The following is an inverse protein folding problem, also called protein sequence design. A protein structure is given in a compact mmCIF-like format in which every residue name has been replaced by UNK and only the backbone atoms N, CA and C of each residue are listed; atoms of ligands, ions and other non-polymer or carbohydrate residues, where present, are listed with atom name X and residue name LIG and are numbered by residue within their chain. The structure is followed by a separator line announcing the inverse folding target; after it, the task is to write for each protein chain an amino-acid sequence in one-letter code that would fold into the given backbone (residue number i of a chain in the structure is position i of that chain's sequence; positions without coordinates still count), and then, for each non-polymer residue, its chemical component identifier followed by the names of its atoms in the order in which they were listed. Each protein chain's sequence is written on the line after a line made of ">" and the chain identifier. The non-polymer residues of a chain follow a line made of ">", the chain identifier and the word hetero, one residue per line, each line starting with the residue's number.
data_IF_371961753432
#
_entry.id   IF_371961753432
#
_cell.length_a   1.000
_cell.length_b   1.000
_cell.length_c   1.000
_cell.angle_alpha   90.00
_cell.angle_beta   90.00
_cell.angle_gamma   90.00
#
_symmetry.space_group_name_H-M   'P 1'
#
loop_
_entity.id
_entity.type
_entity.pdbx_description
1 polymer ?
#
# COMPACT_ATOMS: atom_id res chain seq x y z
N UNK A 1 24.36 -12.00 1.70
CA UNK A 1 24.95 -11.09 0.96
C UNK A 1 24.47 -9.89 1.04
N UNK A 2 24.77 -8.64 1.59
CA UNK A 2 24.42 -7.81 2.31
C UNK A 2 23.53 -6.98 0.73
N UNK A 3 22.05 -6.03 1.49
CA UNK A 3 21.22 -5.87 0.68
C UNK A 3 21.78 -4.34 0.28
N UNK A 4 21.69 -4.03 -0.79
CA UNK A 4 22.21 -2.19 -1.31
C UNK A 4 21.55 -1.19 -1.21
N UNK A 5 20.08 -1.83 -0.74
CA UNK A 5 19.30 0.03 -0.72
C UNK A 5 17.95 -0.50 0.28
N UNK A 6 17.89 -1.84 1.27
CA UNK A 6 16.48 -1.53 2.01
C UNK A 6 16.09 -0.36 2.89
N UNK A 7 16.89 0.33 3.27
CA UNK A 7 16.57 1.42 4.23
C UNK A 7 16.04 3.01 3.06
N UNK A 8 17.50 2.79 1.94
CA UNK A 8 16.61 3.72 0.81
C UNK A 8 15.15 3.64 0.10
N UNK A 9 14.96 2.60 -0.05
CA UNK A 9 13.43 1.79 -0.54
C UNK A 9 12.41 2.52 0.26
N UNK A 10 12.78 1.75 1.64
CA UNK A 10 11.62 2.03 2.71
C UNK A 10 11.53 3.84 3.14
N UNK A 11 12.45 4.33 2.77
CA UNK A 11 12.67 6.43 3.10
C UNK A 11 11.70 6.56 2.01
N UNK A 12 12.47 6.38 0.74
CA UNK A 12 11.40 6.94 -0.95
C UNK A 12 10.17 6.35 -0.26
N UNK A 13 9.83 4.97 -0.41
CA UNK A 13 8.01 5.04 -0.19
C UNK A 13 7.29 6.10 0.90
N UNK A 14 7.88 5.78 2.31
CA UNK A 14 7.90 6.97 3.41
C UNK A 14 7.55 8.53 2.80
N UNK A 15 8.43 9.08 2.17
CA UNK A 15 8.44 10.01 1.34
C UNK A 15 7.00 10.27 0.58
N UNK A 16 6.98 9.48 -0.34
CA UNK A 16 5.69 9.71 -1.61
C UNK A 16 4.71 9.20 -0.37
N UNK A 17 4.76 8.21 0.02
CA UNK A 17 3.22 8.39 1.20
C UNK A 17 2.96 9.11 1.74
N UNK A 18 4.27 10.24 2.26
CA UNK A 18 3.65 11.23 3.21
C UNK A 18 3.23 12.56 2.76
N UNK A 19 3.92 12.91 1.47
CA UNK A 19 4.09 13.83 0.97
C UNK A 19 2.89 14.08 -0.17
N UNK A 20 2.29 12.82 -0.96
CA UNK A 20 1.13 12.60 -1.89
C UNK A 20 -0.18 12.19 -1.66
N UNK A 21 0.33 11.19 -0.43
CA UNK A 21 -1.28 10.91 -0.15
C UNK A 21 -1.53 11.35 1.65
N UNK A 22 -0.89 11.51 2.02
CA UNK A 22 -0.98 12.54 3.45
C UNK A 22 -0.79 11.36 4.94
N UNK A 23 -0.15 9.78 4.29
CA UNK A 23 0.19 8.77 5.38
C UNK A 23 0.76 9.63 6.43
N UNK A 24 0.58 9.37 7.61
CA UNK A 24 1.35 9.14 8.77
C UNK A 24 2.36 8.36 8.51
N UNK A 25 4.22 8.27 8.63
CA UNK A 25 4.58 7.02 7.88
C UNK A 25 6.05 7.18 9.05
N UNK A 26 6.14 6.30 9.37
CA UNK A 26 7.98 5.70 10.53
C UNK A 26 8.33 4.86 9.74
N UNK A 27 9.79 4.98 9.73
CA UNK A 27 10.67 3.95 8.97
C UNK A 27 11.55 3.46 10.41
N UNK A 28 11.22 2.40 10.71
CA UNK A 28 12.22 1.57 11.33
C UNK A 28 13.58 0.78 10.18
N UNK A 29 14.28 1.08 10.69
CA UNK A 29 15.69 1.20 10.38
C UNK A 29 16.99 0.13 11.04
N UNK A 30 17.42 -0.94 10.11
CA UNK A 30 17.64 -2.36 10.66
C UNK A 30 16.73 -2.44 12.30
N UNK A 31 15.50 -3.18 12.28
CA UNK A 31 14.97 -3.41 13.32
C UNK A 31 15.06 -4.74 13.86
N UNK A 32 15.69 -4.57 15.52
CA UNK A 32 15.44 -6.38 15.80
C UNK A 32 13.83 -6.87 15.87
N UNK A 33 13.65 -7.83 15.76
CA UNK A 33 12.56 -9.14 15.49
C UNK A 33 11.55 -8.05 16.73
N UNK A 34 11.85 -8.04 18.01
CA UNK A 34 10.91 -7.72 19.17
C UNK A 34 10.82 -6.13 19.23
N UNK A 35 11.71 -4.77 18.25
CA UNK A 35 11.35 -3.77 17.81
C UNK A 35 10.17 -3.59 16.62
N UNK A 36 10.40 -4.27 15.72
CA UNK A 36 8.78 -5.28 14.52
C UNK A 36 7.69 -5.28 15.99
N UNK A 37 7.74 -6.17 16.30
CA UNK A 37 6.70 -6.66 17.49
C UNK A 37 5.80 -6.04 18.12
N UNK A 38 6.54 -5.18 18.74
CA UNK A 38 6.20 -3.90 19.49
C UNK A 38 5.79 -2.88 18.82
N UNK A 39 6.06 -2.74 18.01
CA UNK A 39 5.55 -1.64 17.08
C UNK A 39 4.38 -1.80 16.44
N UNK A 40 4.00 -3.16 16.30
CA UNK A 40 2.60 -3.61 15.31
C UNK A 40 1.57 -3.86 16.61
N UNK A 41 2.36 -4.46 18.21
CA UNK A 41 1.72 -4.22 18.70
C UNK A 41 0.70 -3.04 19.46
N UNK A 42 1.70 -2.04 19.56
CA UNK A 42 1.50 -0.59 19.47
C UNK A 42 0.27 0.06 18.47
N UNK A 43 0.68 -0.29 16.73
CA UNK A 43 -0.59 -0.35 16.07
C UNK A 43 -1.54 -1.28 16.36
N UNK A 44 -1.82 -1.91 16.75
CA UNK A 44 -2.73 -3.10 17.19
C UNK A 44 -3.71 -2.14 17.96
N UNK A 45 -3.23 -1.67 19.28
CA UNK A 45 -3.66 -0.62 20.58
C UNK A 45 -4.26 0.11 20.14
N UNK A 46 -3.44 1.37 18.97
CA UNK A 46 -3.93 2.43 18.39
C UNK A 46 -5.73 1.90 17.70
N UNK A 47 -5.33 1.27 16.65
CA UNK A 47 -6.61 0.97 16.44
C UNK A 47 -7.72 0.11 16.99
N UNK A 48 -7.41 -0.47 17.65
CA UNK A 48 -8.29 -1.00 18.76
C UNK A 48 -8.95 0.04 19.47
N UNK A 49 -8.53 1.38 20.20
CA UNK A 49 -9.44 1.83 20.37
C UNK A 49 -9.33 3.57 20.14
N UNK A 50 -9.08 3.53 18.92
CA UNK A 50 -8.49 4.95 18.29
C UNK A 50 -8.10 5.86 19.17
N UNK A 51 -6.89 5.48 19.85
CA UNK A 51 -6.45 6.11 20.57
C UNK A 51 -5.83 8.05 20.74
N UNK A 52 -5.75 8.02 19.64
CA UNK A 52 -5.25 9.58 19.28
C UNK A 52 -6.07 10.24 18.23
N UNK A 53 -7.61 9.65 18.02
CA UNK A 53 -7.99 10.20 17.16
C UNK A 53 -7.86 9.93 15.22
N UNK A 54 -6.34 9.03 15.02
CA UNK A 54 -6.12 8.98 13.96
C UNK A 54 -5.84 7.49 13.57
N UNK A 55 -6.84 6.49 14.53
CA UNK A 55 -6.93 4.97 13.85
C UNK A 55 -8.05 5.08 14.23
N UNK A 56 -8.74 5.73 13.10
CA UNK A 56 -10.26 4.44 12.97
C UNK A 56 -10.57 3.42 12.65
N UNK A 57 -11.43 2.50 13.07
CA UNK A 57 -11.64 1.33 12.31
C UNK A 57 -11.80 1.43 10.79
N UNK A 58 -12.45 2.15 10.00
CA UNK A 58 -12.13 2.28 8.84
C UNK A 58 -11.30 2.93 8.16
N UNK A 59 -9.93 3.18 9.13
CA UNK A 59 -8.90 3.73 8.79
C UNK A 59 -7.88 2.49 7.57
N UNK A 60 -7.04 3.34 6.59
CA UNK A 60 -5.83 2.38 6.12
C UNK A 60 -4.63 2.13 7.06
N UNK A 61 -3.66 0.84 6.72
CA UNK A 61 -2.52 0.48 7.08
C UNK A 61 -1.51 0.21 6.38
N UNK A 62 -0.37 0.61 5.80
CA UNK A 62 0.40 0.01 4.72
C UNK A 62 1.82 -0.32 5.75
N UNK A 63 2.31 -1.83 5.38
CA UNK A 63 3.19 -2.15 6.16
C UNK A 63 4.11 -2.92 4.84
N UNK A 64 5.37 -2.04 4.72
CA UNK A 64 6.02 -2.67 3.54
C UNK A 64 7.38 -2.76 4.61
N UNK A 65 7.97 -4.06 4.53
CA UNK A 65 8.62 -4.87 4.98
C UNK A 65 9.66 -5.31 3.64
N UNK A 66 11.38 -4.37 3.46
CA UNK A 66 12.17 -4.63 2.40
C UNK A 66 13.40 -4.92 3.27
N UNK A 67 14.11 -6.04 2.80
CA UNK A 67 15.28 -7.36 3.88
C UNK A 67 15.36 -8.45 2.95
N UNK A 68 16.22 -9.03 4.05
CA UNK A 68 16.04 -10.26 3.96
C UNK A 68 15.48 -11.48 4.12
N UNK A 69 14.77 -12.27 3.59
CA UNK A 69 13.75 -13.40 3.34
C UNK A 69 14.28 -15.27 3.21
N UNK A 70 13.57 -15.90 3.98
CA UNK A 70 14.06 -17.11 4.01
C UNK A 70 12.85 -17.98 4.02
N UNK A 71 12.92 -19.30 3.63
CA UNK A 71 11.84 -20.37 3.62
C UNK A 71 12.73 -21.53 4.68
N UNK A 72 11.81 -22.21 5.46
CA UNK A 72 12.24 -23.34 6.46
C UNK A 72 10.72 -23.68 6.52
N UNK A 73 10.53 -25.31 5.80
CA UNK A 73 9.45 -26.32 5.83
C UNK A 73 8.41 -25.82 5.50
N UNK A 74 8.37 -24.94 4.50
CA UNK A 74 7.48 -24.31 3.32
C UNK A 74 7.27 -23.25 4.37
N UNK A 75 6.96 -22.55 5.18
CA UNK A 75 6.98 -21.45 6.05
C UNK A 75 7.84 -20.53 4.89
N UNK A 76 7.88 -18.95 5.14
CA UNK A 76 8.53 -17.61 4.83
C UNK A 76 8.92 -17.22 5.73
N UNK A 77 9.59 -16.74 6.00
CA UNK A 77 10.02 -15.59 7.26
C UNK A 77 10.42 -14.42 6.69
N UNK A 78 10.33 -13.61 7.21
CA UNK A 78 11.31 -12.46 6.89
C UNK A 78 12.52 -12.08 8.15
N UNK A 79 13.44 -11.68 7.91
CA UNK A 79 14.69 -11.33 8.33
C UNK A 79 15.13 -10.44 9.29
N UNK A 80 14.88 -10.12 10.59
CA UNK A 80 14.60 -8.83 10.88
C UNK A 80 16.71 -8.99 11.26
N UNK A 81 16.95 -7.69 11.59
CA UNK A 81 18.44 -7.28 11.89
C UNK A 81 19.58 -7.96 13.05
N UNK A 82 18.64 -8.65 14.04
CA UNK A 82 19.25 -9.61 14.69
C UNK A 82 18.86 -11.16 14.87
N UNK A 83 18.45 -11.53 13.01
CA UNK A 83 18.01 -12.97 13.13
C UNK A 83 19.32 -14.01 12.26
N UNK A 84 19.50 -14.55 12.92
CA UNK A 84 20.30 -16.12 12.55
C UNK A 84 19.67 -16.67 11.29
N UNK A 85 20.08 -16.60 10.05
CA UNK A 85 19.25 -17.36 9.14
C UNK A 85 19.95 -18.88 9.22
N UNK A 86 20.27 -19.48 9.81
CA UNK A 86 20.39 -20.77 10.11
C UNK A 86 19.25 -21.47 10.98
N UNK A 87 18.70 -20.59 11.89
CA UNK A 87 17.60 -21.11 12.60
C UNK A 87 16.49 -19.85 12.11
N UNK A 88 15.80 -19.58 11.00
CA UNK A 88 14.75 -18.67 11.00
C UNK A 88 13.46 -18.64 11.53
N UNK A 89 13.50 -19.95 12.39
CA UNK A 89 11.78 -20.66 12.71
C UNK A 89 12.41 -19.62 14.24
N UNK A 90 13.27 -19.33 14.94
CA UNK A 90 13.71 -18.93 16.00
C UNK A 90 13.96 -17.46 15.78
N UNK A 91 14.81 -17.24 15.14
CA UNK A 91 14.77 -15.62 15.05
C UNK A 91 14.30 -14.85 14.28
N UNK A 92 13.79 -15.27 13.20
CA UNK A 92 12.93 -14.60 12.27
C UNK A 92 11.28 -14.44 12.37
N UNK A 93 10.94 -13.78 11.50
CA UNK A 93 9.72 -13.02 11.83
C UNK A 93 8.69 -14.04 10.78
N UNK A 94 8.07 -15.34 11.22
CA UNK A 94 7.07 -15.49 10.86
C UNK A 94 6.16 -15.53 9.95
N UNK A 95 5.72 -15.63 8.55
CA UNK A 95 5.03 -14.56 8.18
C UNK A 95 3.37 -15.51 8.08
N UNK A 96 3.37 -16.62 8.80
CA UNK A 96 2.18 -17.03 9.13
C UNK A 96 1.21 -16.61 10.55
N UNK A 97 2.66 -16.25 11.60
CA UNK A 97 2.49 -15.72 12.72
C UNK A 97 1.91 -14.14 11.70
N UNK A 98 2.37 -13.18 11.67
CA UNK A 98 2.32 -11.98 11.04
C UNK A 98 0.99 -11.65 10.25
N UNK A 99 0.51 -12.60 9.70
CA UNK A 99 -1.22 -12.86 8.77
C UNK A 99 -2.05 -12.99 10.04
N UNK A 100 -1.60 -13.64 11.13
CA UNK A 100 -2.85 -13.87 12.09
C UNK A 100 -2.81 -12.76 12.97
N UNK A 101 -1.64 -12.45 13.65
CA UNK A 101 -1.25 -10.97 13.76
C UNK A 101 -2.30 -9.79 13.52
N UNK A 102 -2.25 -9.35 12.22
CA UNK A 102 -2.69 -8.80 11.37
C UNK A 102 -3.86 -8.69 11.45
N UNK A 103 -4.69 -9.68 11.09
CA UNK A 103 -6.31 -10.50 11.12
C UNK A 103 -6.82 -10.20 12.91
N UNK A 104 -5.81 -9.81 13.48
CA UNK A 104 -6.87 -8.96 15.21
C UNK A 104 -6.84 -7.49 14.91
N UNK A 105 -6.44 -6.54 13.95
CA UNK A 105 -6.05 -5.49 13.89
C UNK A 105 -7.72 -4.88 13.40
N UNK A 106 -8.37 -3.90 14.34
CA UNK A 106 -9.43 -3.31 13.90
C UNK A 106 -9.33 -1.63 12.96
N UNK A 107 -8.86 -2.69 12.03
CA UNK A 107 -8.04 -1.46 10.70
C UNK A 107 -8.85 -2.19 9.36
N UNK A 108 -10.06 -1.94 8.81
CA UNK A 108 -10.74 -1.86 7.71
C UNK A 108 -9.54 -2.37 6.16
N UNK A 109 -8.84 -1.51 6.35
CA UNK A 109 -7.90 -1.73 5.07
C UNK A 109 -5.99 -1.47 5.71
N UNK A 110 -5.59 -2.98 5.42
CA UNK A 110 -4.53 -3.55 5.77
C UNK A 110 -3.40 -3.91 4.42
N UNK A 111 -2.97 -3.07 3.88
CA UNK A 111 -2.23 -3.46 2.30
C UNK A 111 -0.51 -4.09 3.02
N UNK A 112 -0.33 -5.13 2.80
CA UNK A 112 0.98 -5.64 3.55
C UNK A 112 1.80 -5.83 2.00
N UNK A 113 3.33 -5.22 1.74
CA UNK A 113 4.09 -5.02 0.61
C UNK A 113 5.37 -5.97 1.19
N UNK A 114 5.78 -7.01 0.65
CA UNK A 114 7.36 -7.73 0.95
C UNK A 114 8.00 -7.56 -0.49
N UNK A 115 9.04 -6.86 -0.05
CA UNK A 115 10.42 -7.01 -0.91
C UNK A 115 11.44 -7.79 -0.22
N UNK A 116 11.41 -8.97 0.30
CA UNK A 116 12.21 -9.79 0.28
C UNK A 116 12.18 -11.20 0.11
N UNK A 117 13.20 -12.15 -0.64
CA UNK A 117 13.05 -13.22 -0.62
C UNK A 117 12.11 -14.31 -0.13
N UNK A 118 11.49 -15.40 -0.63
CA UNK A 118 10.10 -15.95 -0.27
C UNK A 118 9.18 -14.95 0.39
N UNK A 119 8.73 -13.97 -0.43
CA UNK A 119 7.77 -12.99 0.39
C UNK A 119 6.45 -13.79 -1.18
N UNK A 120 6.76 -14.79 -1.80
CA UNK A 120 5.76 -15.47 -2.46
C UNK A 120 4.68 -16.78 -1.02
N UNK A 121 5.51 -16.81 -0.44
CA UNK A 121 5.14 -17.73 0.87
C UNK A 121 4.19 -16.78 1.52
N UNK A 122 4.36 -15.41 1.51
CA UNK A 122 3.04 -14.01 1.49
C UNK A 122 1.93 -14.89 1.70
N UNK A 123 1.46 -15.90 0.76
CA UNK A 123 -0.04 -16.01 0.28
C UNK A 123 0.17 -17.79 0.68
N UNK A 124 -1.03 -18.25 1.26
CA UNK A 124 -1.10 -19.66 2.20
C UNK A 124 -1.48 -19.77 0.94
N UNK A 125 -2.05 -19.59 0.31
CA UNK A 125 -3.02 -20.21 -0.98
C UNK A 125 -1.82 -20.06 -2.47
N UNK A 126 -0.30 -19.76 -2.39
CA UNK A 126 0.63 -19.99 -3.61
C UNK A 126 0.04 -21.15 -4.24
N UNK A 127 0.34 -22.31 -3.78
CA UNK A 127 0.41 -23.34 -4.28
C UNK A 127 -1.21 -23.62 -5.12
N UNK A 128 -1.88 -22.77 -4.74
CA UNK A 128 -3.18 -22.87 -5.14
C UNK A 128 -3.49 -22.11 -6.44
N UNK A 129 -3.02 -21.34 -6.80
CA UNK A 129 -2.92 -20.33 -7.72
C UNK A 129 -2.30 -20.59 -9.29
N UNK A 130 -2.81 -20.82 -10.30
CA UNK A 130 -2.10 -20.76 -11.35
C UNK A 130 -0.82 -19.64 -11.63
N UNK A 131 0.02 -19.87 -12.21
CA UNK A 131 1.28 -18.91 -11.83
C UNK A 131 1.06 -17.34 -13.08
N UNK A 132 0.09 -18.01 -13.84
CA UNK A 132 -0.11 -17.37 -15.03
C UNK A 132 -1.42 -16.10 -15.20
N UNK A 133 -2.14 -16.06 -14.23
CA UNK A 133 -3.35 -15.18 -13.90
C UNK A 133 -3.51 -14.38 -12.48
N UNK A 134 -2.19 -13.33 -12.40
CA UNK A 134 -2.51 -12.63 -11.02
C UNK A 134 -3.78 -11.81 -11.84
N UNK A 135 -4.63 -12.21 -11.77
CA UNK A 135 -6.33 -11.26 -11.87
C UNK A 135 -6.56 -10.89 -10.75
N UNK A 136 -6.60 -9.59 -10.75
CA UNK A 136 -6.95 -9.04 -9.55
C UNK A 136 -8.66 -9.44 -9.49
N UNK A 137 -9.03 -9.33 -7.89
CA UNK A 137 -10.82 -9.75 -8.62
C UNK A 137 -11.33 -8.09 -8.28
N UNK A 138 -12.19 -8.26 -9.62
CA UNK A 138 -12.47 -7.13 -10.08
C UNK A 138 -11.80 -6.39 -11.12
N UNK A 139 -10.41 -7.14 -12.08
CA UNK A 139 -10.16 -6.93 -12.92
C UNK A 139 -10.92 -6.82 -14.16
N UNK A 140 -11.05 -6.11 -14.51
CA UNK A 140 -11.95 -6.17 -15.66
C UNK A 140 -10.55 -6.83 -17.21
N UNK A 141 -11.75 -7.68 -17.95
CA UNK A 141 -10.51 -8.06 -19.15
C UNK A 141 -10.22 -6.77 -19.91
N UNK A 142 -9.39 -7.16 -20.83
CA UNK A 142 -9.34 -5.91 -21.75
C UNK A 142 -10.31 -5.92 -22.98
N UNK A 143 -11.04 -6.46 -23.21
CA UNK A 143 -12.75 -6.47 -23.76
C UNK A 143 -13.48 -5.73 -22.66
N UNK A 144 -13.36 -5.90 -21.35
CA UNK A 144 -14.38 -5.35 -20.36
C UNK A 144 -13.83 -3.53 -20.29
N UNK A 145 -12.27 -3.45 -20.51
CA UNK A 145 -11.60 -2.17 -20.52
C UNK A 145 -12.27 -1.37 -21.31
N UNK A 146 -12.43 -2.06 -22.89
CA UNK A 146 -12.54 -1.49 -24.56
C UNK A 146 -13.89 -1.17 -24.08
N UNK A 147 -15.05 -2.06 -23.57
CA UNK A 147 -16.08 -1.93 -23.36
C UNK A 147 -16.63 -0.70 -22.29
N UNK A 148 -16.16 -0.49 -21.47
CA UNK A 148 -16.15 0.56 -20.54
C UNK A 148 -15.36 2.06 -20.67
N UNK A 149 -14.48 2.22 -22.21
CA UNK A 149 -14.02 3.19 -22.62
C UNK A 149 -14.72 3.78 -23.29
N UNK A 150 -15.37 2.15 -24.44
CA UNK A 150 -16.19 3.23 -25.42
C UNK A 150 -17.32 3.71 -24.90
N UNK A 151 -18.36 2.76 -23.78
CA UNK A 151 -19.94 3.16 -22.98
C UNK A 151 -19.56 4.63 -22.38
N UNK A 152 -18.29 5.31 -22.05
CA UNK A 152 -18.08 6.54 -21.82
C UNK A 152 -17.97 7.73 -22.55
N UNK A 153 -18.26 7.13 -24.02
CA UNK A 153 -17.63 8.31 -25.24
C UNK A 153 -19.16 8.00 -25.66
N UNK A 154 -19.87 9.64 -25.56
CA UNK A 154 -21.30 10.03 -25.47
C UNK A 154 -21.03 10.26 -27.15
N UNK A 155 -21.19 9.51 -28.28
CA UNK A 155 -20.89 9.22 -29.66
C UNK A 155 -21.44 10.97 -30.45
N UNK A 156 -21.84 11.85 -29.72
CA UNK A 156 -22.33 13.45 -30.26
C UNK A 156 -21.31 13.93 -30.03
N UNK A 157 -19.72 13.66 -29.30
CA UNK A 157 -18.59 14.73 -29.11
C UNK A 157 -17.71 13.98 -29.67
N UNK A 158 -17.33 13.55 -31.10
CA UNK A 158 -16.68 13.40 -32.05
C UNK A 158 -16.27 14.48 -33.01
N UNK A 159 -15.13 15.32 -33.33
CA UNK A 159 -15.12 16.06 -34.07
C UNK A 159 -14.63 15.65 -35.68
N UNK A 160 -15.40 16.07 -36.20
CA UNK A 160 -15.21 15.00 -37.74
C UNK A 160 -13.72 16.17 -38.10
N UNK A 161 -12.89 15.07 -38.24
CA UNK A 161 -11.16 15.80 -38.71
C UNK A 161 -11.25 16.51 -40.24
N UNK A 162 -11.08 18.04 -39.69
CA UNK A 162 -10.23 18.23 -41.00
C UNK A 162 -9.07 18.60 -40.97
N UNK A 163 -8.30 17.47 -41.69
CA UNK A 163 -6.93 17.83 -41.32
C UNK A 163 -6.11 19.59 -41.56
N UNK A 164 -5.29 19.49 -40.95
CA UNK A 164 -4.26 20.50 -40.64
C UNK A 164 -3.01 20.69 -39.68
N UNK A 165 -2.06 20.69 -40.10
CA UNK A 165 -0.96 20.64 -39.55
C UNK A 165 -0.34 22.57 -38.61
N UNK A 166 0.38 21.78 -37.88
CA UNK A 166 1.14 22.49 -36.43
C UNK A 166 0.50 23.35 -35.31
N UNK A 167 1.41 22.48 -34.19
CA UNK A 167 1.55 23.45 -33.34
C UNK A 167 0.74 23.80 -32.29
N UNK A 168 1.53 23.72 -31.21
CA UNK A 168 1.32 24.44 -30.08
C UNK A 168 0.20 23.70 -28.59
N UNK A 169 0.92 23.76 -27.18
CA UNK A 169 -0.24 23.83 -26.36
C UNK A 169 -1.06 23.56 -25.85
N UNK A 170 -1.41 22.54 -24.21
CA UNK A 170 -2.22 22.79 -22.96
C UNK A 170 -3.28 21.91 -23.20
N UNK A 171 -3.58 20.78 -22.13
CA UNK A 171 -4.89 20.69 -21.50
C UNK A 171 -4.60 19.48 -20.10
N UNK A 172 -4.88 20.59 -19.10
CA UNK A 172 -5.79 21.18 -18.34
C UNK A 172 -6.34 19.91 -18.31
N UNK A 173 -6.26 18.91 -16.68
CA UNK A 173 -7.01 17.80 -15.90
C UNK A 173 -8.12 19.02 -14.30
N UNK A 174 -9.04 19.11 -14.82
CA UNK A 174 -9.72 19.88 -13.53
C UNK A 174 -10.60 19.04 -13.11
N UNK A 175 -10.38 18.58 -11.55
CA UNK A 175 -11.59 18.10 -10.98
C UNK A 175 -12.66 19.08 -10.24
N UNK A 176 -13.89 19.11 -10.76
CA UNK A 176 -14.93 19.59 -10.03
C UNK A 176 -15.51 18.32 -9.42
N UNK A 177 -15.93 17.55 -8.00
CA UNK A 177 -16.34 19.14 -7.22
C UNK A 177 -16.28 18.03 -5.54
N UNK A 178 -15.81 18.40 -4.74
CA UNK A 178 -16.56 18.42 -3.12
C UNK A 178 -16.30 18.95 -2.28
N UNK A 179 -16.77 20.01 -2.49
CA UNK A 179 -17.61 20.63 -0.46
C UNK A 179 -17.67 21.94 -1.39
N UNK A 180 -18.79 22.28 -1.09
CA UNK A 180 -19.45 23.29 -0.39
C UNK A 180 -18.89 23.59 1.22
N UNK A 181 -18.10 24.68 1.24
CA UNK A 181 -17.95 24.96 2.74
C UNK A 181 -18.28 26.49 2.85
N UNK A 182 -19.34 26.67 3.45
CA UNK A 182 -19.98 27.90 3.97
C UNK A 182 -19.36 29.38 3.97
N UNK A 183 -20.13 30.59 3.56
CA UNK A 183 -19.74 31.98 3.34
C UNK A 183 -19.42 32.46 4.48
N UNK A 184 -18.21 32.70 5.28
CA UNK A 184 -18.15 33.91 6.50
C UNK A 184 -18.44 34.95 5.91
N UNK A 185 -19.04 36.32 6.44
CA UNK A 185 -18.84 37.55 6.55
C UNK A 185 -18.17 38.35 7.57
N UNK A 186 -17.33 38.86 7.23
CA UNK A 186 -17.18 40.25 8.02
C UNK A 186 -15.87 41.23 7.42
N UNK A 187 -15.67 42.45 7.32
CA UNK A 187 -16.26 43.26 8.35
C UNK A 187 -16.84 44.79 8.39
N UNK A 188 -17.95 44.70 8.99
CA UNK A 188 -18.42 46.01 9.33
C UNK A 188 -18.01 46.65 10.56
N UNK A 189 -17.64 47.70 10.77
CA UNK A 189 -17.05 48.56 11.69
C UNK A 189 -17.86 49.96 11.80
N UNK A 190 -18.47 50.12 13.32
CA UNK A 190 -18.49 51.37 14.02
C UNK A 190 -17.84 51.36 14.97
#
# INVERSE_FOLDING_TARGET
>A
ADLKNPIKNATDIAGVLHERFGFDTLVLRNPTLVQIEQKLDEYREKYARNLDGRHPSTGQLLLFFSGHGKEYVGNGYFLPADADPATPYRTGFDYSFLRNFLNSFNCQHILVAVDACYSVNFDPSKDFRPDHEFKRIGELTETEKALTTTANINPASLPLRRHRRHDARSLQFCPETLRRAGRFPKPGGF
#
